data_IF_391984414884
#
_entry.id   IF_391984414884
#
_cell.length_a   1.000
_cell.length_b   1.000
_cell.length_c   1.000
_cell.angle_alpha   90.00
_cell.angle_beta   90.00
_cell.angle_gamma   90.00
#
_symmetry.space_group_name_H-M   'P 1'
#
loop_
_entity.id
_entity.type
_entity.pdbx_description
1 polymer ?
#
# COMPACT_ATOMS: atom_id res chain seq x y z
N UNK A 1 5.51 -47.67 -5.42
CA UNK A 1 5.75 -46.51 -4.88
C UNK A 1 5.99 -45.51 -5.99
N UNK A 2 4.91 -44.71 -6.53
CA UNK A 2 5.05 -43.55 -6.74
C UNK A 2 6.11 -42.54 -5.87
N UNK A 3 6.83 -42.18 -6.03
CA UNK A 3 7.97 -40.95 -5.65
C UNK A 3 7.54 -39.59 -5.77
N UNK A 4 6.15 -39.26 -5.00
CA UNK A 4 5.45 -38.12 -4.69
C UNK A 4 6.93 -36.53 -4.99
N UNK A 5 7.25 -36.47 -5.95
CA UNK A 5 8.33 -35.41 -5.96
C UNK A 5 7.25 -34.21 -5.69
N UNK A 6 7.72 -33.62 -4.70
CA UNK A 6 7.19 -32.29 -3.95
C UNK A 6 7.78 -31.19 -3.46
N UNK A 7 7.86 -30.17 -3.61
CA UNK A 7 8.72 -28.96 -2.68
C UNK A 7 8.52 -28.84 -1.36
N UNK A 8 9.34 -28.87 -0.25
CA UNK A 8 9.04 -28.90 1.08
C UNK A 8 9.30 -27.36 1.32
N UNK A 9 8.51 -26.53 2.59
CA UNK A 9 8.84 -25.04 2.37
C UNK A 9 8.98 -25.10 4.13
N UNK A 10 10.15 -24.11 4.34
CA UNK A 10 10.17 -24.00 5.42
C UNK A 10 9.93 -22.49 5.74
N UNK A 11 9.62 -22.05 7.16
CA UNK A 11 9.74 -20.85 7.33
C UNK A 11 11.27 -20.94 8.48
N UNK A 12 11.99 -19.69 7.95
CA UNK A 12 13.07 -19.83 8.82
C UNK A 12 12.66 -18.32 10.19
N UNK A 13 12.98 -18.43 11.34
CA UNK A 13 12.53 -17.52 12.30
C UNK A 13 13.98 -16.59 12.48
N UNK A 14 13.71 -15.30 12.44
CA UNK A 14 15.03 -14.29 12.02
C UNK A 14 14.35 -13.49 13.57
N UNK A 15 15.65 -12.67 14.26
CA UNK A 15 15.52 -12.09 15.37
C UNK A 15 14.61 -10.23 14.09
N UNK A 16 14.20 -9.65 14.69
CA UNK A 16 13.92 -8.44 14.12
C UNK A 16 15.01 -7.60 13.50
N UNK A 17 14.94 -7.94 12.02
CA UNK A 17 15.89 -7.61 11.44
C UNK A 17 15.60 -5.23 11.18
N UNK A 18 16.79 -4.88 11.34
CA UNK A 18 16.96 -3.67 11.51
C UNK A 18 17.66 -3.04 10.78
N UNK A 19 17.96 -1.50 10.24
CA UNK A 19 18.46 -1.11 9.46
C UNK A 19 20.04 -1.61 9.74
N UNK A 20 20.81 -1.87 8.84
CA UNK A 20 22.23 -2.27 9.14
C UNK A 20 22.57 -3.44 9.99
N UNK A 21 21.62 -4.38 10.13
CA UNK A 21 22.09 -5.79 10.77
C UNK A 21 22.68 -6.73 10.02
N UNK A 22 23.51 -7.43 9.88
CA UNK A 22 23.87 -8.50 9.07
C UNK A 22 22.81 -9.71 8.80
N UNK A 23 22.06 -8.94 7.74
CA UNK A 23 20.70 -10.02 7.62
C UNK A 23 21.12 -11.13 6.82
N UNK A 24 22.77 -11.32 6.37
CA UNK A 24 23.19 -12.68 5.74
C UNK A 24 23.29 -13.44 6.57
N UNK A 25 24.09 -13.49 7.47
CA UNK A 25 25.02 -13.95 8.91
C UNK A 25 23.36 -14.34 9.68
N UNK A 26 22.10 -13.79 9.61
CA UNK A 26 21.19 -13.81 10.56
C UNK A 26 20.26 -15.07 9.38
N UNK A 27 20.40 -15.12 8.22
CA UNK A 27 19.79 -16.06 7.78
C UNK A 27 20.72 -17.45 7.65
N UNK A 28 21.76 -16.98 7.42
CA UNK A 28 22.86 -18.40 7.27
C UNK A 28 22.97 -19.12 8.13
N UNK A 29 22.75 -18.70 9.75
CA UNK A 29 22.58 -19.19 11.19
C UNK A 29 21.45 -20.16 11.43
N UNK A 30 20.60 -19.68 10.71
CA UNK A 30 19.05 -19.71 11.12
C UNK A 30 18.51 -21.08 9.95
N UNK A 31 19.22 -20.84 8.95
CA UNK A 31 19.18 -21.78 7.78
C UNK A 31 19.80 -23.36 8.54
N UNK A 32 21.25 -23.55 8.80
CA UNK A 32 21.71 -24.58 9.46
C UNK A 32 20.95 -24.94 10.52
N UNK A 33 20.25 -24.24 11.30
CA UNK A 33 20.06 -24.52 12.22
C UNK A 33 18.51 -25.78 12.21
N UNK A 34 18.34 -25.50 10.79
CA UNK A 34 16.57 -26.27 9.97
C UNK A 34 17.66 -27.50 9.30
N UNK A 35 18.73 -27.42 9.41
CA UNK A 35 19.37 -28.63 8.23
C UNK A 35 18.95 -28.69 7.14
N UNK A 36 20.18 -27.32 6.66
CA UNK A 36 19.58 -26.66 5.14
C UNK A 36 20.41 -27.76 4.45
N UNK A 37 20.21 -27.65 3.25
CA UNK A 37 20.81 -28.48 2.48
C UNK A 37 21.64 -27.76 0.92
N UNK A 38 22.68 -28.70 0.57
CA UNK A 38 22.95 -27.58 -1.01
C UNK A 38 21.89 -27.85 -2.09
N UNK A 39 21.94 -26.54 -2.61
CA UNK A 39 20.87 -27.12 -3.81
C UNK A 39 19.27 -26.16 -3.41
N UNK A 40 18.82 -25.91 -1.95
CA UNK A 40 18.03 -25.64 -1.70
C UNK A 40 18.05 -23.75 -1.73
N UNK A 41 16.79 -23.06 -2.05
CA UNK A 41 16.51 -21.90 -2.70
C UNK A 41 15.94 -21.38 -1.50
N UNK A 42 16.81 -19.91 -0.90
CA UNK A 42 16.30 -19.12 0.08
C UNK A 42 15.72 -17.96 -0.38
N UNK A 43 14.01 -17.78 0.04
CA UNK A 43 13.32 -16.85 -0.33
C UNK A 43 13.58 -16.11 0.79
N UNK A 44 13.52 -14.73 0.61
CA UNK A 44 13.83 -13.57 1.67
C UNK A 44 12.80 -12.33 1.13
N UNK A 45 11.46 -12.16 1.79
CA UNK A 45 10.35 -11.16 1.47
C UNK A 45 11.39 -9.77 1.15
N UNK A 46 10.98 -8.75 0.23
CA UNK A 46 11.44 -7.47 -0.01
C UNK A 46 11.66 -6.07 1.22
N UNK A 47 10.32 -6.51 2.32
CA UNK A 47 10.19 -5.66 2.99
C UNK A 47 11.53 -5.63 4.05
N UNK A 48 11.97 -7.09 3.96
CA UNK A 48 12.75 -7.06 5.06
C UNK A 48 14.36 -7.05 4.80
N UNK A 49 14.31 -6.95 3.24
CA UNK A 49 15.60 -6.04 2.73
C UNK A 49 15.85 -4.59 2.92
N UNK A 50 13.98 -4.12 2.28
CA UNK A 50 13.93 -2.84 2.43
C UNK A 50 14.40 -2.19 3.94
N UNK A 51 13.74 -3.07 4.84
CA UNK A 51 13.55 -2.59 6.26
C UNK A 51 15.31 -2.91 6.65
N UNK A 52 16.04 -3.88 6.84
CA UNK A 52 17.59 -3.71 6.37
C UNK A 52 18.29 -2.53 5.95
N UNK A 53 18.07 -2.38 4.44
CA UNK A 53 18.68 -1.06 3.56
C UNK A 53 17.68 0.21 4.36
N UNK A 54 17.21 0.30 5.41
CA UNK A 54 17.15 1.95 6.01
C UNK A 54 16.15 2.23 4.72
N UNK A 55 15.31 1.77 4.01
CA UNK A 55 14.28 2.27 3.06
C UNK A 55 12.55 2.51 3.34
N UNK A 56 13.07 3.19 4.56
CA UNK A 56 12.10 4.02 5.28
C UNK A 56 11.50 5.56 4.29
N UNK A 57 9.99 5.66 4.90
CA UNK A 57 9.49 7.01 4.43
C UNK A 57 8.46 6.95 5.79
N UNK A 58 8.87 8.38 6.53
CA UNK A 58 7.90 9.03 7.04
C UNK A 58 6.55 8.74 7.18
N UNK A 59 5.85 9.38 7.61
CA UNK A 59 4.26 9.66 7.05
C UNK A 59 4.06 11.04 7.06
N UNK A 60 4.74 12.14 7.90
CA UNK A 60 4.60 12.99 7.70
C UNK A 60 5.74 13.34 6.05
N UNK A 61 6.49 13.17 5.89
CA UNK A 61 7.15 13.32 4.79
C UNK A 61 6.39 13.04 3.65
N UNK A 62 5.53 11.80 3.84
CA UNK A 62 4.36 11.81 2.93
C UNK A 62 3.56 12.62 2.75
N UNK A 63 2.77 13.53 3.43
CA UNK A 63 2.02 14.12 3.96
C UNK A 63 2.96 15.95 3.24
N UNK A 64 3.90 15.63 3.71
CA UNK A 64 4.72 17.14 3.37
C UNK A 64 4.88 16.79 1.68
N UNK A 65 5.28 15.76 0.92
CA UNK A 65 5.29 15.59 -0.55
C UNK A 65 4.17 15.81 -1.39
N UNK A 66 3.04 15.53 -0.75
CA UNK A 66 1.88 15.33 -1.13
C UNK A 66 1.25 17.10 -1.45
N UNK A 67 1.36 17.92 -0.28
CA UNK A 67 1.46 19.34 0.15
C UNK A 67 2.16 20.13 -1.36
N UNK A 68 3.99 19.52 -1.27
CA UNK A 68 4.31 20.18 -1.87
C UNK A 68 3.80 19.95 -3.83
N UNK A 69 3.79 18.73 -3.79
CA UNK A 69 3.04 18.06 -5.38
C UNK A 69 2.07 18.87 -5.76
N UNK A 70 1.12 19.63 -4.86
CA UNK A 70 0.08 20.10 -5.55
C UNK A 70 -0.29 21.15 -4.11
N UNK A 71 0.17 22.32 -4.31
CA UNK A 71 -0.29 23.19 -2.37
C UNK A 71 -1.71 23.55 -2.42
N UNK A 72 -2.48 23.48 -3.38
CA UNK A 72 -3.71 24.23 -3.72
C UNK A 72 -4.56 23.59 -3.68
N UNK A 73 -4.42 21.88 -3.61
CA UNK A 73 -5.05 20.80 -3.19
C UNK A 73 -5.97 21.30 -1.98
N UNK A 74 -7.06 21.05 -1.95
CA UNK A 74 -8.38 20.68 -0.81
C UNK A 74 -8.60 19.12 -0.76
N UNK A 75 -9.10 18.75 -1.80
CA UNK A 75 -9.32 17.57 -1.84
C UNK A 75 -8.82 16.61 -2.50
N UNK A 76 -9.07 15.28 -1.53
CA UNK A 76 -8.05 14.11 -1.94
C UNK A 76 -9.32 12.94 -2.55
N UNK A 77 -8.72 12.79 -3.91
CA UNK A 77 -9.60 10.81 -3.99
C UNK A 77 -8.95 9.76 -3.97
N UNK A 78 -9.27 8.82 -3.52
CA UNK A 78 -8.28 8.01 -3.42
C UNK A 78 -9.27 6.58 -4.10
N UNK A 79 -8.65 6.20 -5.60
CA UNK A 79 -9.68 5.02 -6.52
C UNK A 79 -9.09 4.14 -5.97
N UNK A 80 -10.26 3.43 -5.81
CA UNK A 80 -9.99 1.65 -5.95
C UNK A 80 -8.80 1.24 -5.17
N UNK A 81 -8.58 1.51 -3.88
CA UNK A 81 -7.66 1.44 -2.75
C UNK A 81 -7.79 -0.45 -2.78
N UNK A 82 -6.77 -0.92 -2.27
CA UNK A 82 -6.61 -2.41 -2.21
C UNK A 82 -6.78 -2.74 -0.44
N UNK A 83 -7.80 -2.67 -0.18
CA UNK A 83 -8.25 -2.39 1.29
C UNK A 83 -7.50 -3.45 2.37
N UNK A 84 -7.76 -4.99 1.49
CA UNK A 84 -7.26 -5.93 2.49
C UNK A 84 -5.64 -5.72 2.52
N UNK A 85 -4.50 -5.22 1.61
CA UNK A 85 -3.28 -4.82 1.66
C UNK A 85 -3.17 -3.88 3.57
N UNK A 86 -2.55 -5.17 4.05
CA UNK A 86 -1.85 -3.58 5.34
C UNK A 86 -1.06 -2.36 5.22
N UNK A 87 -0.56 -2.41 3.70
CA UNK A 87 0.25 -1.25 2.84
C UNK A 87 -0.45 -0.21 2.85
N UNK A 88 -1.66 -0.57 2.80
CA UNK A 88 -2.46 1.13 2.37
C UNK A 88 -3.00 2.09 3.35
N UNK A 89 -3.00 1.24 4.42
CA UNK A 89 -3.09 1.99 5.69
C UNK A 89 -1.97 2.75 6.14
N UNK A 90 -0.38 2.61 6.21
CA UNK A 90 0.37 3.25 6.25
C UNK A 90 0.11 4.73 5.52
N UNK A 91 0.17 4.31 3.91
CA UNK A 91 -0.10 5.03 3.21
C UNK A 91 -1.05 6.27 3.15
N UNK A 92 -2.30 5.41 3.42
CA UNK A 92 -3.28 6.48 4.03
C UNK A 92 -3.30 7.68 4.94
N UNK A 93 -2.46 6.95 6.01
CA UNK A 93 -2.13 7.49 7.21
C UNK A 93 -1.45 8.71 6.96
N UNK A 94 -0.46 8.81 6.06
CA UNK A 94 0.81 9.49 5.70
C UNK A 94 0.11 10.48 4.76
N UNK A 95 -0.85 9.99 3.21
CA UNK A 95 -1.75 11.28 2.79
C UNK A 95 -2.35 11.93 3.80
N UNK A 96 -2.99 11.85 4.94
CA UNK A 96 -3.55 12.34 5.78
C UNK A 96 -2.98 13.44 6.85
N UNK A 97 -1.55 13.11 6.42
CA UNK A 97 -0.45 14.48 7.23
C UNK A 97 -0.46 15.67 6.60
N UNK A 98 -1.77 15.66 5.17
CA UNK A 98 -1.37 16.92 4.56
C UNK A 98 -1.65 17.66 4.78
N UNK A 99 -1.20 18.86 5.42
CA UNK A 99 -2.29 19.87 5.84
C UNK A 99 -3.28 20.94 4.73
N UNK A 100 -3.03 20.35 3.77
CA UNK A 100 -3.82 21.47 2.86
C UNK A 100 -4.86 20.68 2.30
N UNK A 101 -5.25 19.26 2.41
CA UNK A 101 -5.92 18.32 2.29
C UNK A 101 -7.35 18.45 3.44
N UNK A 102 -8.56 18.72 3.65
CA UNK A 102 -9.33 19.05 3.65
C UNK A 102 -10.72 17.98 3.77
N UNK A 103 -10.48 17.76 2.37
CA UNK A 103 -11.30 16.41 2.69
C UNK A 103 -10.95 15.40 1.83
N UNK A 104 -11.30 13.84 1.73
CA UNK A 104 -11.20 12.68 1.66
C UNK A 104 -11.82 11.90 1.07
N UNK A 105 -12.13 11.48 0.05
CA UNK A 105 -13.45 11.25 -1.04
C UNK A 105 -12.63 9.37 -1.29
N UNK A 106 -13.29 8.36 -0.81
CA UNK A 106 -13.07 7.38 -1.29
C UNK A 106 -13.86 6.47 -2.26
N UNK A 107 -13.44 6.15 -3.54
CA UNK A 107 -14.39 5.71 -4.68
C UNK A 107 -13.64 4.30 -4.58
N UNK A 108 -14.54 3.15 -4.62
CA UNK A 108 -14.64 1.73 -4.39
C UNK A 108 -15.76 1.33 -4.81
N UNK A 109 -15.97 -0.25 -5.91
CA UNK A 109 -16.91 -0.81 -5.57
C UNK A 109 -17.03 -1.85 -5.26
N UNK A 110 -17.64 -3.05 -4.96
CA UNK A 110 -18.24 -3.72 -4.14
C UNK A 110 -16.81 -5.29 -4.13
N UNK A 111 -15.75 -4.20 -4.33
CA UNK A 111 -14.53 -5.27 -4.37
C UNK A 111 -13.29 -4.48 -4.58
N UNK A 112 -12.48 -4.79 -3.92
CA UNK A 112 -11.00 -3.98 -3.84
C UNK A 112 -10.16 -4.55 -5.37
N UNK A 113 -9.30 -4.03 -5.74
CA UNK A 113 -8.57 -3.90 -7.02
C UNK A 113 -7.96 -5.58 -7.17
N UNK A 114 -8.22 -6.28 -5.87
CA UNK A 114 -7.49 -7.53 -5.97
C UNK A 114 -8.61 -8.48 -5.93
N UNK A 115 -10.19 -8.18 -6.03
CA UNK A 115 -11.16 -8.93 -5.79
C UNK A 115 -11.63 -9.60 -4.64
N UNK A 116 -11.10 -8.89 -3.44
CA UNK A 116 -11.63 -9.54 -2.18
C UNK A 116 -12.65 -8.56 -2.25
N UNK A 117 -13.76 -8.94 -1.81
CA UNK A 117 -15.27 -8.12 -1.12
C UNK A 117 -15.12 -7.44 -0.48
N UNK A 118 -15.19 -6.15 -0.20
CA UNK A 118 -15.12 -4.92 0.82
C UNK A 118 -16.66 -4.69 1.62
N UNK A 119 -17.67 -5.68 1.09
CA UNK A 119 -18.85 -5.62 1.49
C UNK A 119 -18.94 -6.35 3.02
N UNK A 120 -19.76 -5.66 4.43
CA UNK A 120 -19.52 -6.10 5.42
C UNK A 120 -20.17 -7.61 5.50
N UNK A 121 -20.98 -7.66 4.89
CA UNK A 121 -22.05 -8.91 5.15
C UNK A 121 -21.17 -9.86 4.65
N UNK A 122 -19.70 -10.12 3.52
CA UNK A 122 -19.32 -11.09 3.54
C UNK A 122 -18.09 -11.31 4.21
N UNK A 123 -17.53 -9.97 4.75
CA UNK A 123 -16.32 -9.71 5.61
C UNK A 123 -16.14 -9.82 7.18
N UNK A 124 -17.45 -9.50 7.13
CA UNK A 124 -17.21 -9.06 9.01
C UNK A 124 -16.82 -7.62 9.25
N UNK A 125 -16.46 -6.85 8.53
CA UNK A 125 -15.90 -5.54 8.66
C UNK A 125 -16.50 -4.59 7.83
N UNK A 126 -16.83 -3.65 7.98
CA UNK A 126 -17.27 -2.47 7.51
C UNK A 126 -15.98 -1.39 7.27
N UNK A 127 -15.49 -1.71 6.07
CA UNK A 127 -14.58 -0.69 5.90
C UNK A 127 -15.05 0.27 5.79
N UNK A 128 -15.78 1.10 5.28
CA UNK A 128 -16.56 2.33 5.27
C UNK A 128 -16.55 3.18 6.60
N UNK A 129 -17.15 2.50 7.45
CA UNK A 129 -17.02 2.88 8.57
C UNK A 129 -15.37 3.21 9.32
N UNK A 130 -14.94 1.96 9.52
CA UNK A 130 -13.70 1.76 9.98
C UNK A 130 -12.84 3.35 9.03
N UNK A 131 -12.94 2.99 7.89
CA UNK A 131 -11.90 4.66 7.51
C UNK A 131 -12.19 5.88 7.49
N UNK A 132 -13.85 5.86 7.48
CA UNK A 132 -14.56 7.17 8.15
C UNK A 132 -13.70 7.48 9.43
N UNK A 133 -13.92 7.06 10.79
CA UNK A 133 -13.31 7.05 11.86
C UNK A 133 -12.27 7.64 11.63
N UNK A 134 -11.52 7.03 10.89
CA UNK A 134 -10.01 6.88 10.66
C UNK A 134 -9.29 8.68 10.01
N UNK A 135 -10.14 8.79 8.90
CA UNK A 135 -10.35 10.20 8.52
C UNK A 135 -10.49 11.18 9.37
N UNK A 136 -11.98 10.83 9.44
CA UNK A 136 -12.78 12.15 10.37
C UNK A 136 -11.71 12.24 11.83
N UNK A 137 -11.19 11.78 12.57
CA UNK A 137 -10.26 11.38 13.52
C UNK A 137 -9.02 11.88 13.09
N UNK A 138 -8.60 12.39 11.83
CA UNK A 138 -7.70 13.01 11.37
C UNK A 138 -7.88 14.63 11.09
N UNK A 139 -9.10 14.77 11.92
CA UNK A 139 -9.74 16.39 10.99
C UNK A 139 -10.28 16.52 9.61
N UNK A 140 -10.48 15.49 8.93
CA UNK A 140 -10.72 15.84 7.69
C UNK A 140 -12.51 14.96 7.01
N UNK A 141 -13.01 15.76 6.01
CA UNK A 141 -13.98 15.53 5.97
C UNK A 141 -13.93 14.15 5.07
N UNK A 142 -15.05 13.46 5.70
CA UNK A 142 -14.98 11.76 4.63
C UNK A 142 -15.93 11.88 3.57
N UNK A 143 -15.92 11.61 3.01
CA UNK A 143 -16.65 10.78 1.55
C UNK A 143 -16.96 9.95 1.30
N UNK A 144 -17.41 8.54 0.84
CA UNK A 144 -17.19 7.20 -0.02
C UNK A 144 -18.66 7.26 -1.17
N UNK A 145 -17.73 7.04 -2.21
CA UNK A 145 -18.70 6.95 -3.46
C UNK A 145 -18.76 5.25 -3.95
N UNK A 146 -19.97 5.32 -4.28
CA UNK A 146 -19.87 3.17 -4.43
C UNK A 146 -19.70 3.63 -6.53
N UNK A 147 -18.55 3.72 -6.68
CA UNK A 147 -18.43 3.60 -8.18
C UNK A 147 -16.84 2.91 -8.46
N UNK A 148 -16.60 1.49 -8.53
CA UNK A 148 -15.50 0.84 -8.85
C UNK A 148 -15.53 1.26 -10.43
N UNK A 149 -15.56 1.99 -11.35
CA UNK A 149 -15.95 1.91 -12.66
C UNK A 149 -15.39 3.02 -13.36
N UNK A 150 -15.10 4.33 -12.13
CA UNK A 150 -15.03 5.19 -13.49
C UNK A 150 -13.16 5.48 -14.46
N UNK A 151 -14.10 5.62 -15.59
CA UNK A 151 -13.06 6.11 -17.06
C UNK A 151 -12.67 7.12 -16.52
N UNK A 152 -11.69 7.13 -17.63
CA UNK A 152 -10.73 8.42 -17.63
C UNK A 152 -10.87 9.02 -18.28
N UNK A 153 -12.13 9.64 -18.84
CA UNK A 153 -12.83 10.63 -18.53
C UNK A 153 -13.40 11.41 -17.62
N UNK A 154 -14.39 10.71 -16.88
CA UNK A 154 -14.70 11.18 -15.70
C UNK A 154 -13.74 11.34 -14.27
N UNK A 155 -12.74 10.73 -14.62
CA UNK A 155 -11.36 10.93 -13.65
C UNK A 155 -11.12 12.50 -14.30
N UNK A 156 -10.75 12.77 -15.57
CA UNK A 156 -10.17 13.82 -16.15
C UNK A 156 -11.37 15.07 -15.68
N UNK A 157 -12.66 14.91 -16.01
CA UNK A 157 -13.51 15.89 -15.59
C UNK A 157 -13.29 16.68 -13.55
N UNK A 158 -12.62 15.47 -12.93
CA UNK A 158 -12.13 15.50 -11.38
C UNK A 158 -10.85 16.25 -10.99
N UNK A 159 -10.03 16.49 -12.38
CA UNK A 159 -9.05 16.54 -11.97
C UNK A 159 -8.93 18.47 -12.47
N UNK A 160 -9.75 18.96 -11.26
CA UNK A 160 -9.56 20.44 -11.32
C UNK A 160 -8.63 20.81 -10.49
N UNK A 161 -8.21 22.46 -10.65
CA UNK A 161 -7.73 22.89 -9.54
C UNK A 161 -8.14 22.49 -8.06
N UNK A 162 -7.42 22.53 -7.35
CA UNK A 162 -7.72 21.99 -5.68
C UNK A 162 -8.11 20.26 -5.30
N UNK A 163 -7.86 19.65 -6.70
CA UNK A 163 -7.97 18.00 -6.60
C UNK A 163 -6.70 17.51 -6.93
N UNK A 164 -6.39 16.40 -5.34
CA UNK A 164 -5.46 15.47 -5.92
C UNK A 164 -6.40 13.77 -5.83
N UNK A 165 -6.17 13.44 -7.25
CA UNK A 165 -6.23 11.98 -7.65
C UNK A 165 -5.18 11.19 -7.03
N UNK A 166 -5.59 9.72 -6.16
CA UNK A 166 -3.99 8.63 -6.20
C UNK A 166 -5.04 7.77 -7.19
N UNK A 167 -4.53 7.42 -7.93
CA UNK A 167 -5.42 5.74 -8.39
C UNK A 167 -4.59 4.87 -7.39
N UNK A 168 -5.41 3.60 -6.95
CA UNK A 168 -4.32 2.86 -6.28
C UNK A 168 -4.52 1.55 -6.53
N UNK A 169 -4.80 1.50 -8.30
CA UNK A 169 -5.01 0.10 -9.35
C UNK A 169 -3.52 -0.30 -9.20
N UNK A 170 -3.41 -1.40 -9.48
CA UNK A 170 -2.05 -1.97 -9.68
C UNK A 170 -1.55 -1.64 -11.12
N UNK A 171 -2.28 -1.95 -12.12
CA UNK A 171 -2.45 -1.91 -13.40
C UNK A 171 -3.28 -0.58 -13.96
N UNK A 172 -3.09 0.81 -13.02
CA UNK A 172 -3.62 1.65 -13.66
C UNK A 172 -2.49 2.55 -14.73
N UNK A 173 -3.43 2.51 -16.15
CA UNK A 173 -2.48 3.40 -16.99
C UNK A 173 -2.10 4.78 -16.51
N UNK A 174 -0.89 4.94 -16.14
CA UNK A 174 -0.36 6.22 -15.93
C UNK A 174 -1.15 7.55 -16.88
N UNK A 175 -2.39 7.87 -15.87
CA UNK A 175 -2.41 9.46 -16.60
C UNK A 175 -1.87 10.34 -16.14
N UNK A 176 -1.71 11.37 -17.03
CA UNK A 176 -0.70 12.89 -16.78
C UNK A 176 -0.90 13.10 -15.64
N UNK A 177 -2.65 13.12 -15.26
CA UNK A 177 -2.91 14.03 -14.27
C UNK A 177 -3.36 13.39 -13.07
N UNK A 178 -2.92 11.70 -12.79
CA UNK A 178 -3.25 11.47 -11.62
C UNK A 178 -1.99 10.76 -10.78
N UNK A 179 -1.59 10.91 -9.81
CA UNK A 179 -1.02 10.15 -8.92
C UNK A 179 -1.35 8.74 -8.62
N UNK A 180 -0.23 7.80 -9.19
CA UNK A 180 -0.10 6.24 -8.65
C UNK A 180 0.50 6.71 -7.25
N UNK A 181 0.21 5.09 -6.45
CA UNK A 181 1.03 4.65 -5.38
C UNK A 181 2.52 4.87 -5.81
N UNK A 182 2.74 4.70 -7.22
CA UNK A 182 4.74 4.79 -7.32
C UNK A 182 5.35 5.94 -7.19
N UNK A 183 4.18 6.97 -7.96
CA UNK A 183 4.50 8.47 -7.80
C UNK A 183 4.99 8.67 -6.55
N UNK A 184 3.97 8.31 -5.25
CA UNK A 184 3.62 9.38 -4.37
C UNK A 184 5.11 8.33 -3.45
N UNK A 185 5.38 6.87 -3.83
CA UNK A 185 6.63 6.31 -2.96
C UNK A 185 8.18 6.60 -3.81
N UNK A 186 7.53 6.60 -4.76
CA UNK A 186 9.07 7.22 -6.07
C UNK A 186 9.59 5.22 -6.20
N UNK A 187 11.20 5.67 -7.55
CA UNK A 187 11.02 4.76 -7.46
C UNK A 187 11.79 3.57 -6.74
N UNK A 188 12.05 4.10 -5.22
CA UNK A 188 12.37 3.20 -3.81
C UNK A 188 11.20 2.21 -4.31
N UNK A 189 10.10 2.04 -4.71
CA UNK A 189 9.24 1.24 -4.20
C UNK A 189 9.00 0.47 -6.04
N UNK A 190 9.61 0.30 -6.89
CA UNK A 190 9.28 -0.63 -7.73
C UNK A 190 10.11 -1.91 -7.30
N UNK A 191 10.40 -2.16 -6.04
CA UNK A 191 10.82 -3.43 -5.25
C UNK A 191 9.48 -4.30 -4.69
N UNK A 192 8.26 -3.80 -4.71
CA UNK A 192 7.25 -4.37 -3.76
C UNK A 192 5.88 -4.03 -3.11
N UNK A 193 5.31 -3.36 -4.31
CA UNK A 193 4.18 -3.68 -4.13
C UNK A 193 3.77 -4.34 -4.85
#
# INVERSE_FOLDING_TARGET
>A
MRNLVGTRVFGLRLPLIKEGDNLIDAIVNNYSEVGGKNGDIIGVTESVVARNAGMYVGLEEVGKWLTNYKPTATHLYLINPIFSRNRFIPILRGLLCAPNITKVIIMSGETDEVGNHIDHQVTGVNYRDVYKEWIEGAGKEFEWVDDGLWNRAQLSELNKEGVVIVDCRLHAPSSPYELTLKDILGERNSWGL
#
